data_IF_140899745878
#
_entry.id   IF_140899745878
#
_cell.length_a   1.000
_cell.length_b   1.000
_cell.length_c   1.000
_cell.angle_alpha   90.00
_cell.angle_beta   90.00
_cell.angle_gamma   90.00
#
_symmetry.space_group_name_H-M   'P 1'
#
loop_
_entity.id
_entity.type
_entity.pdbx_description
1 polymer ?
#
# COMPACT_ATOMS: atom_id res chain seq x y z
N UNK A 1 -4.89 -60.01 -17.19
CA UNK A 1 -5.39 -58.81 -16.95
C UNK A 1 -5.74 -58.54 -15.53
N UNK A 2 -4.76 -57.84 -14.90
CA UNK A 2 -4.51 -57.35 -13.18
C UNK A 2 -5.13 -56.15 -13.12
N UNK A 3 -6.17 -55.50 -12.63
CA UNK A 3 -6.98 -54.35 -12.41
C UNK A 3 -6.38 -53.77 -11.06
N UNK A 4 -5.16 -52.92 -10.87
CA UNK A 4 -4.91 -52.03 -10.27
C UNK A 4 -5.60 -51.01 -9.71
N UNK A 5 -5.97 -51.28 -8.55
CA UNK A 5 -7.09 -49.89 -7.62
C UNK A 5 -5.12 -49.59 -7.37
N UNK A 6 -5.34 -48.31 -7.67
CA UNK A 6 -4.79 -47.30 -6.97
C UNK A 6 -5.02 -46.61 -5.78
N UNK A 7 -5.05 -46.71 -4.55
CA UNK A 7 -6.55 -45.33 -3.54
C UNK A 7 -5.50 -44.24 -3.43
N UNK A 8 -6.28 -43.41 -4.03
CA UNK A 8 -6.00 -41.84 -3.66
C UNK A 8 -6.45 -41.40 -2.42
N UNK A 9 -5.38 -41.01 -1.89
CA UNK A 9 -5.22 -40.19 -1.08
C UNK A 9 -5.11 -39.13 -1.22
N UNK A 10 -6.59 -38.55 -0.93
CA UNK A 10 -6.19 -37.40 -0.68
C UNK A 10 -5.58 -36.60 0.89
N UNK A 11 -4.55 -35.96 0.35
CA UNK A 11 -3.72 -35.38 1.19
C UNK A 11 -3.99 -34.01 1.32
N UNK A 12 -4.96 -33.23 2.25
CA UNK A 12 -5.53 -31.68 2.34
C UNK A 12 -3.85 -31.28 2.73
N UNK A 13 -3.18 -30.42 2.50
CA UNK A 13 -2.02 -29.36 3.29
C UNK A 13 -3.00 -28.14 3.06
N UNK A 14 -3.41 -28.01 4.45
CA UNK A 14 -3.56 -26.70 5.37
C UNK A 14 -2.77 -25.31 5.07
N UNK A 15 -2.29 -24.70 4.19
CA UNK A 15 -1.70 -23.56 4.09
C UNK A 15 -2.76 -22.86 5.00
N UNK A 16 -1.34 -22.19 6.25
CA UNK A 16 -2.21 -20.98 6.64
C UNK A 16 -1.61 -20.00 6.44
N UNK A 17 -2.38 -19.49 5.27
CA UNK A 17 -2.92 -18.14 5.36
C UNK A 17 -3.24 -17.50 6.59
N UNK A 18 -2.50 -16.18 7.69
CA UNK A 18 -3.02 -16.50 8.77
C UNK A 18 -4.20 -15.13 8.29
N UNK A 19 -5.19 -15.73 7.96
CA UNK A 19 -6.49 -15.36 8.49
C UNK A 19 -6.70 -15.70 10.05
N UNK A 20 -6.69 -14.61 10.86
CA UNK A 20 -7.01 -14.81 12.60
C UNK A 20 -8.19 -14.73 12.83
N UNK A 21 -8.98 -15.50 12.38
CA UNK A 21 -10.10 -15.53 12.73
C UNK A 21 -9.50 -16.17 14.29
N UNK A 22 -9.87 -16.18 15.28
CA UNK A 22 -10.12 -16.75 16.89
C UNK A 22 -10.10 -15.61 17.97
N UNK A 23 -11.26 -16.03 17.89
CA UNK A 23 -11.81 -15.55 19.73
C UNK A 23 -11.09 -16.36 20.61
N UNK A 24 -10.27 -15.36 21.37
CA UNK A 24 -9.34 -16.08 22.45
C UNK A 24 -9.84 -15.13 23.28
N UNK A 25 -10.67 -15.24 24.06
CA UNK A 25 -10.53 -14.31 25.48
C UNK A 25 -9.76 -15.06 26.19
N UNK A 26 -8.73 -14.31 26.46
CA UNK A 26 -7.90 -14.65 27.56
C UNK A 26 -7.07 -13.20 28.44
N UNK A 27 -6.90 -13.43 29.44
CA UNK A 27 -6.87 -12.66 31.01
C UNK A 27 -5.65 -11.49 30.42
N UNK A 28 -6.74 -9.95 31.07
CA UNK A 28 -6.44 -8.85 31.74
C UNK A 28 -4.79 -8.66 31.97
N UNK A 29 -3.66 -8.23 31.74
CA UNK A 29 -2.60 -8.26 32.30
C UNK A 29 -3.14 -6.43 32.65
N UNK A 30 -2.84 -6.47 33.97
CA UNK A 30 -3.03 -4.97 35.01
C UNK A 30 -1.71 -3.96 34.24
N UNK A 31 -1.61 -3.32 32.97
CA UNK A 31 -0.82 -2.47 32.40
C UNK A 31 -1.03 -1.14 33.24
N UNK A 32 -0.56 -0.85 34.17
CA UNK A 32 -0.39 0.91 34.64
C UNK A 32 -0.38 1.66 33.72
N UNK A 33 -2.05 2.60 33.75
CA UNK A 33 -2.54 3.73 32.36
C UNK A 33 -1.27 4.38 32.21
N UNK A 34 -0.60 4.09 30.60
CA UNK A 34 0.59 5.19 31.03
C UNK A 34 -0.38 6.08 30.62
N UNK A 35 0.32 7.36 30.86
CA UNK A 35 -0.19 8.87 30.91
C UNK A 35 -0.34 9.48 29.85
N UNK A 36 0.59 8.90 28.74
CA UNK A 36 0.23 9.41 27.31
C UNK A 36 -0.49 8.85 26.59
N UNK A 37 -1.16 10.04 25.45
CA UNK A 37 -2.07 9.97 24.82
C UNK A 37 -1.68 9.08 23.75
N UNK A 38 -2.34 7.45 23.69
CA UNK A 38 -1.87 6.51 22.24
C UNK A 38 -2.53 6.91 21.62
N UNK A 39 -1.51 6.68 19.81
CA UNK A 39 -1.87 7.13 18.78
C UNK A 39 -2.63 5.22 18.20
N UNK A 40 -4.08 5.93 17.20
CA UNK A 40 -4.51 4.84 16.32
C UNK A 40 -4.27 5.51 15.04
N UNK A 41 -4.48 4.12 14.45
CA UNK A 41 -4.95 4.85 12.31
C UNK A 41 -5.49 5.86 12.25
N UNK A 42 -6.48 5.79 12.53
CA UNK A 42 -7.65 6.78 12.52
C UNK A 42 -6.58 8.59 12.91
N UNK A 43 -5.97 8.54 13.70
CA UNK A 43 -4.99 9.95 14.25
C UNK A 43 -4.18 10.01 12.74
N UNK A 44 -3.93 8.95 12.47
CA UNK A 44 -2.77 9.01 11.34
C UNK A 44 -3.49 9.43 10.08
N UNK A 45 -4.65 8.82 10.11
CA UNK A 45 -4.90 9.51 8.47
C UNK A 45 -5.66 10.66 8.76
N UNK A 46 -6.01 11.52 10.14
CA UNK A 46 -6.26 12.59 10.07
C UNK A 46 -5.37 13.49 10.18
N UNK A 47 -4.49 13.35 10.35
CA UNK A 47 -3.20 14.43 10.40
C UNK A 47 -3.18 14.55 8.50
N UNK A 48 -3.41 13.62 7.76
CA UNK A 48 -3.39 13.62 6.26
C UNK A 48 -4.38 13.81 5.61
N UNK A 49 -5.38 14.30 6.08
CA UNK A 49 -6.57 14.72 5.94
C UNK A 49 -6.92 16.08 5.59
N UNK A 50 -8.42 16.61 6.15
CA UNK A 50 -8.66 18.38 5.83
C UNK A 50 -7.95 18.39 7.28
N UNK A 51 -7.18 19.80 7.13
CA UNK A 51 -7.19 20.96 7.88
C UNK A 51 -8.33 20.33 9.30
N UNK A 52 -9.47 20.50 8.94
CA UNK A 52 -10.41 20.25 9.66
C UNK A 52 -10.24 19.05 10.97
N UNK A 53 -9.81 17.69 10.29
CA UNK A 53 -10.01 16.67 10.60
C UNK A 53 -8.63 16.60 11.62
N UNK A 54 -7.57 17.33 10.82
CA UNK A 54 -6.18 17.54 11.59
C UNK A 54 -6.53 18.68 13.11
N UNK A 55 -7.51 19.32 13.17
CA UNK A 55 -7.61 20.22 14.54
C UNK A 55 -8.13 19.33 15.39
N UNK A 56 -8.98 18.37 14.79
CA UNK A 56 -9.83 18.08 16.33
C UNK A 56 -8.50 16.71 17.67
N UNK A 57 -7.74 16.35 16.47
CA UNK A 57 -6.63 15.46 17.08
C UNK A 57 -5.72 16.09 18.51
N UNK A 58 -5.66 15.53 19.18
CA UNK A 58 -4.70 15.83 20.84
C UNK A 58 -3.48 16.08 19.66
N UNK A 59 -2.84 17.69 20.14
CA UNK A 59 -1.73 18.22 19.44
C UNK A 59 -0.65 17.36 19.59
N UNK A 60 -0.41 16.77 20.99
CA UNK A 60 0.81 15.95 21.26
C UNK A 60 0.68 14.62 20.63
N UNK A 61 -0.25 14.08 20.26
CA UNK A 61 -0.48 12.81 19.54
C UNK A 61 -0.13 13.23 17.83
N UNK A 62 -0.59 14.49 17.40
CA UNK A 62 -0.54 15.30 16.33
C UNK A 62 0.81 15.63 15.44
N UNK A 63 1.41 16.01 16.75
CA UNK A 63 3.00 16.18 16.57
C UNK A 63 4.03 15.47 16.62
N UNK A 64 3.74 14.24 17.05
CA UNK A 64 4.49 13.27 17.35
C UNK A 64 4.22 11.90 15.69
N UNK A 65 2.74 12.27 15.39
CA UNK A 65 2.62 11.19 14.27
C UNK A 65 3.74 12.31 12.88
N UNK A 66 3.47 13.54 12.95
CA UNK A 66 3.98 14.22 11.59
C UNK A 66 5.36 14.28 11.98
N UNK A 67 5.89 14.03 13.42
CA UNK A 67 7.64 13.66 13.31
C UNK A 67 8.05 12.65 12.85
N UNK A 68 7.40 11.67 12.12
CA UNK A 68 7.59 10.29 11.72
C UNK A 68 6.94 10.14 9.98
N UNK A 69 6.70 11.25 9.49
CA UNK A 69 5.96 11.33 8.39
C UNK A 69 7.27 11.59 7.14
N UNK A 70 7.82 10.90 6.58
CA UNK A 70 8.68 11.35 5.47
C UNK A 70 8.01 11.59 4.31
N UNK A 71 7.68 12.70 3.36
CA UNK A 71 7.00 12.86 2.20
C UNK A 71 7.75 12.29 1.00
N UNK A 72 7.04 11.73 -0.07
CA UNK A 72 7.63 11.15 -1.25
C UNK A 72 7.29 12.21 -2.20
N UNK A 73 6.36 12.79 -2.22
CA UNK A 73 5.67 13.98 -2.82
C UNK A 73 5.28 15.23 -1.37
N UNK A 74 5.89 16.49 -2.07
CA UNK A 74 5.13 17.29 -0.83
C UNK A 74 3.66 17.79 -0.30
N UNK A 75 3.33 17.75 0.70
CA UNK A 75 1.69 17.21 1.10
C UNK A 75 1.23 18.77 0.72
N UNK A 76 1.87 19.68 0.19
CA UNK A 76 1.17 20.82 -0.08
C UNK A 76 1.48 21.23 -1.73
N UNK A 77 0.47 21.16 -1.90
CA UNK A 77 0.87 21.91 -3.74
C UNK A 77 0.70 23.53 -3.52
N UNK A 78 1.45 24.50 -3.74
CA UNK A 78 1.24 25.93 -3.72
C UNK A 78 0.83 26.47 -4.91
N UNK A 79 0.06 25.20 -5.80
CA UNK A 79 -0.88 25.61 -6.87
C UNK A 79 -2.18 25.05 -7.03
N UNK A 80 -3.09 25.74 -7.03
CA UNK A 80 -4.44 25.23 -7.70
C UNK A 80 -4.54 24.14 -8.54
N UNK A 81 -5.34 23.30 -8.44
CA UNK A 81 -5.98 21.98 -9.19
C UNK A 81 -5.64 22.46 -10.68
N UNK A 82 -5.15 22.05 -11.37
CA UNK A 82 -4.66 22.21 -12.67
C UNK A 82 -6.09 22.06 -13.84
N UNK A 83 -6.50 23.03 -14.35
CA UNK A 83 -7.30 22.42 -15.12
C UNK A 83 -7.28 21.76 -16.69
N UNK A 84 -7.51 20.43 -16.11
CA UNK A 84 -6.71 19.61 -17.14
C UNK A 84 -7.79 19.22 -18.10
N UNK A 85 -7.49 20.16 -19.18
CA UNK A 85 -7.78 19.52 -20.48
C UNK A 85 -7.65 17.81 -20.98
N UNK A 86 -8.50 17.41 -21.61
CA UNK A 86 -8.36 16.15 -22.25
C UNK A 86 -7.23 15.30 -22.93
N UNK A 87 -6.10 15.09 -22.11
CA UNK A 87 -5.10 14.43 -22.44
C UNK A 87 -5.28 13.12 -22.47
N UNK A 88 -4.98 11.96 -23.67
CA UNK A 88 -5.44 10.45 -24.22
C UNK A 88 -3.55 10.42 -23.99
N UNK A 89 -3.53 9.11 -22.82
CA UNK A 89 -2.22 8.83 -23.15
C UNK A 89 -1.08 8.13 -23.89
N UNK A 90 -2.04 7.63 -25.28
CA UNK A 90 -1.78 7.02 -26.20
C UNK A 90 -1.36 7.98 -27.70
N UNK A 91 -1.32 9.43 -27.03
CA UNK A 91 -0.91 10.43 -28.44
C UNK A 91 -1.18 11.70 -27.81
N UNK A 92 0.61 12.33 -28.05
CA UNK A 92 0.78 13.22 -27.36
C UNK A 92 0.39 14.62 -27.73
N UNK A 93 -1.00 14.67 -28.38
CA UNK A 93 -1.41 15.88 -28.87
C UNK A 93 -2.19 16.59 -27.90
N UNK A 94 -2.21 17.40 -27.63
CA UNK A 94 -3.32 18.50 -26.47
C UNK A 94 -3.53 19.26 -27.57
N UNK A 95 -5.19 19.56 -27.67
CA UNK A 95 -5.86 20.60 -28.65
C UNK A 95 -6.01 21.65 -27.57
N UNK A 96 -5.37 22.81 -27.54
CA UNK A 96 -5.63 23.80 -26.64
C UNK A 96 -5.05 24.50 -26.65
N UNK A 97 -5.11 26.16 -26.78
CA UNK A 97 -4.47 27.36 -27.17
C UNK A 97 -2.96 27.34 -26.69
N UNK A 98 -1.97 28.24 -27.74
CA UNK A 98 -0.62 27.87 -27.31
C UNK A 98 -0.33 29.77 -26.67
N UNK A 99 -0.53 29.73 -25.53
CA UNK A 99 -0.02 30.68 -24.76
C UNK A 99 1.27 29.64 -23.79
N UNK A 100 2.23 30.03 -23.76
CA UNK A 100 3.59 29.77 -23.27
C UNK A 100 3.40 28.18 -22.55
N UNK A 101 3.47 26.78 -23.03
CA UNK A 101 3.78 26.04 -22.13
C UNK A 101 5.07 26.10 -21.53
N UNK A 102 5.32 26.06 -20.55
CA UNK A 102 6.61 25.68 -19.50
C UNK A 102 6.47 24.49 -19.37
N UNK A 103 7.49 23.73 -20.45
CA UNK A 103 7.59 22.68 -20.21
C UNK A 103 7.96 22.52 -18.35
N UNK A 104 6.82 21.75 -17.51
CA UNK A 104 6.59 20.95 -16.33
C UNK A 104 8.04 20.05 -16.28
N UNK A 105 8.84 20.39 -15.27
CA UNK A 105 9.50 19.17 -15.14
C UNK A 105 9.17 18.12 -14.95
N UNK A 106 9.30 16.57 -15.21
CA UNK A 106 9.26 15.44 -15.01
C UNK A 106 8.63 15.35 -13.48
N UNK A 107 10.00 15.64 -12.71
CA UNK A 107 9.23 15.83 -11.28
C UNK A 107 7.89 16.75 -10.37
N UNK A 108 7.94 17.89 -11.28
CA UNK A 108 5.94 18.54 -11.17
C UNK A 108 5.36 17.77 -11.37
N UNK A 109 5.16 17.24 -12.71
CA UNK A 109 4.48 15.98 -13.15
C UNK A 109 4.09 14.80 -12.60
N UNK A 110 4.84 14.69 -12.06
CA UNK A 110 5.00 13.07 -10.89
C UNK A 110 4.20 13.63 -9.96
N UNK A 111 4.32 15.24 -9.39
CA UNK A 111 4.29 15.48 -8.59
C UNK A 111 2.44 15.92 -8.16
N UNK A 112 2.00 16.22 -9.48
CA UNK A 112 0.69 16.69 -9.75
C UNK A 112 -0.51 15.19 -9.83
N UNK A 113 0.45 14.18 -10.66
CA UNK A 113 -0.32 12.62 -10.47
C UNK A 113 -0.36 11.95 -8.96
N UNK A 114 0.21 12.56 -7.87
CA UNK A 114 -0.05 12.22 -6.51
C UNK A 114 -1.23 13.61 -6.11
N UNK A 115 -1.23 14.68 -6.64
CA UNK A 115 -1.92 15.38 -5.84
C UNK A 115 -3.44 14.67 -6.45
N UNK A 116 -3.55 14.99 -7.83
CA UNK A 116 -4.78 14.49 -8.87
C UNK A 116 -4.51 13.86 -9.62
N UNK A 117 -4.38 12.32 -8.85
CA UNK A 117 -4.36 10.92 -10.14
C UNK A 117 -5.59 11.16 -11.39
N UNK A 118 -5.17 10.49 -12.65
CA UNK A 118 -6.04 10.32 -13.71
C UNK A 118 -7.40 10.15 -12.99
N UNK A 119 -8.72 10.62 -13.81
CA UNK A 119 -9.91 10.56 -13.46
C UNK A 119 -10.38 9.00 -13.03
N UNK A 120 -9.86 8.01 -14.00
CA UNK A 120 -10.39 6.75 -13.54
C UNK A 120 -9.86 6.30 -12.00
N UNK A 121 -8.92 6.85 -11.43
CA UNK A 121 -8.50 6.57 -10.52
C UNK A 121 -9.54 7.67 -9.19
N UNK A 122 -9.82 8.76 -9.59
CA UNK A 122 -10.76 9.46 -8.67
C UNK A 122 -12.22 8.85 -9.02
N UNK A 123 -12.61 8.63 -9.68
CA UNK A 123 -14.05 7.83 -9.68
C UNK A 123 -14.15 6.54 -8.79
N UNK A 124 -12.42 5.61 -8.72
CA UNK A 124 -12.03 4.50 -8.14
C UNK A 124 -12.56 5.30 -6.50
N UNK A 125 -11.88 6.69 -6.39
CA UNK A 125 -11.54 7.21 -5.18
C UNK A 125 -13.39 7.63 -4.34
N UNK A 126 -14.18 7.99 -5.39
CA UNK A 126 -15.25 8.87 -4.95
C UNK A 126 -16.78 7.48 -4.59
N UNK A 127 -16.52 6.72 -5.88
CA UNK A 127 -16.89 5.56 -5.33
C UNK A 127 -16.82 4.88 -3.55
N UNK A 128 -15.17 4.51 -3.65
CA UNK A 128 -14.59 4.25 -2.12
C UNK A 128 -15.77 4.77 -1.05
N UNK A 129 -16.11 6.16 -1.17
CA UNK A 129 -16.65 6.87 -0.36
C UNK A 129 -18.21 7.24 -0.53
N UNK A 130 -18.77 7.05 -1.98
CA UNK A 130 -19.90 7.18 -1.99
C UNK A 130 -20.93 5.79 -1.60
N UNK A 131 -20.01 4.62 -1.30
CA UNK A 131 -20.38 3.01 -1.07
C UNK A 131 -20.18 3.21 0.37
N UNK A 132 -20.09 3.94 1.44
CA UNK A 132 -19.85 3.73 2.45
C UNK A 132 -18.70 3.01 3.20
N UNK A 133 -17.60 3.18 2.26
CA UNK A 133 -16.39 1.76 2.85
C UNK A 133 -16.39 0.49 2.63
N UNK A 134 -17.57 0.46 1.31
CA UNK A 134 -17.46 -1.01 1.06
C UNK A 134 -16.71 -1.82 0.46
N UNK A 135 -15.50 -2.39 0.59
CA UNK A 135 -14.86 -3.37 -0.24
C UNK A 135 -15.17 -4.00 -1.47
N UNK A 136 -16.14 -4.38 -1.69
CA UNK A 136 -17.26 -5.27 -2.29
C UNK A 136 -17.61 -4.28 -3.74
N UNK A 137 -17.47 -2.83 -3.32
CA UNK A 137 -17.83 -1.88 -4.43
C UNK A 137 -16.37 -1.51 -5.48
N UNK A 138 -15.37 -1.97 -4.12
CA UNK A 138 -13.94 -2.18 -5.34
C UNK A 138 -13.40 -3.02 -6.01
N UNK A 139 -13.88 -4.14 -5.66
CA UNK A 139 -13.75 -5.62 -6.26
C UNK A 139 -14.61 -6.11 -7.15
N UNK A 140 -15.50 -5.19 -7.43
CA UNK A 140 -16.63 -4.99 -8.63
C UNK A 140 -16.54 -4.32 -9.34
N UNK A 141 -15.05 -3.66 -9.86
CA UNK A 141 -14.47 -3.04 -10.61
C UNK A 141 -13.22 -3.42 -11.24
N UNK A 142 -12.83 -4.90 -10.50
CA UNK A 142 -12.10 -5.90 -11.23
C UNK A 142 -12.48 -6.47 -12.63
N UNK A 143 -11.84 -6.82 -13.78
CA UNK A 143 -12.30 -7.52 -14.59
C UNK A 143 -11.78 -8.62 -14.26
N UNK A 144 -13.28 -9.79 -14.23
CA UNK A 144 -13.21 -11.29 -13.94
C UNK A 144 -12.09 -11.60 -14.58
N UNK A 145 -11.21 -11.57 -15.92
CA UNK A 145 -10.35 -12.46 -16.43
C UNK A 145 -9.29 -12.77 -15.06
N UNK A 146 -8.77 -14.11 -14.96
CA UNK A 146 -8.08 -14.32 -14.14
C UNK A 146 -6.77 -14.61 -14.83
N UNK A 147 -5.82 -13.90 -14.20
CA UNK A 147 -4.24 -14.03 -14.95
C UNK A 147 -3.57 -14.91 -13.98
N UNK A 148 -2.71 -16.04 -14.54
CA UNK A 148 -2.32 -16.76 -13.91
C UNK A 148 -1.00 -15.97 -12.74
N UNK A 149 -0.82 -16.44 -11.90
CA UNK A 149 0.85 -15.97 -10.89
C UNK A 149 1.53 -16.96 -11.51
N UNK A 150 3.03 -16.60 -11.93
CA UNK A 150 3.74 -17.96 -12.34
C UNK A 150 5.33 -17.20 -11.93
N UNK A 151 5.13 -17.74 -10.41
CA UNK A 151 6.40 -17.88 -9.58
C UNK A 151 7.11 -18.75 -10.61
N UNK A 152 8.22 -18.68 -11.03
CA UNK A 152 9.05 -20.03 -11.32
C UNK A 152 10.35 -19.77 -10.00
N UNK A 153 10.36 -20.96 -9.82
CA UNK A 153 11.28 -21.80 -8.36
C UNK A 153 10.45 -22.25 -7.72
N UNK A 154 10.56 -23.63 -7.47
CA UNK A 154 10.17 -24.39 -6.03
C UNK A 154 9.36 -23.88 -5.56
N UNK A 155 7.96 -23.87 -6.02
CA UNK A 155 6.71 -24.19 -5.43
C UNK A 155 6.37 -24.70 -4.10
N UNK A 156 7.41 -23.53 -2.85
CA UNK A 156 6.93 -23.27 -1.56
C UNK A 156 6.68 -21.97 -1.24
N UNK A 157 7.04 -21.14 -1.98
CA UNK A 157 6.67 -19.30 -1.86
C UNK A 157 5.16 -19.39 -2.29
N UNK A 158 4.60 -18.40 -1.54
CA UNK A 158 3.24 -18.00 -2.13
C UNK A 158 3.12 -16.29 -2.16
N UNK A 159 3.89 -15.49 -2.87
CA UNK A 159 3.71 -13.78 -2.59
C UNK A 159 2.57 -13.41 -2.99
N UNK A 160 1.34 -14.21 -3.50
CA UNK A 160 -0.34 -13.83 -3.82
C UNK A 160 -1.21 -14.50 -2.79
N UNK A 161 -1.97 -14.30 -2.60
CA UNK A 161 -3.11 -14.78 -1.55
C UNK A 161 -3.79 -15.65 -2.51
N UNK A 162 -3.76 -15.59 -3.84
CA UNK A 162 -3.93 -16.56 -4.48
C UNK A 162 -3.40 -17.08 -5.99
N UNK A 163 -3.61 -18.40 -6.38
CA UNK A 163 -2.24 -18.70 -7.37
C UNK A 163 -2.80 -17.78 -8.66
N UNK A 164 -3.70 -16.40 -8.60
CA UNK A 164 -3.95 -15.67 -10.05
C UNK A 164 -3.93 -14.44 -9.41
N UNK A 165 -3.99 -13.55 -10.25
CA UNK A 165 -4.75 -12.17 -10.35
C UNK A 165 -5.35 -11.08 -10.75
N UNK A 166 -6.31 -10.36 -11.04
CA UNK A 166 -7.06 -9.66 -11.62
C UNK A 166 -6.48 -8.11 -11.25
N UNK A 167 -7.20 -7.54 -12.78
CA UNK A 167 -6.87 -6.19 -13.15
C UNK A 167 -7.90 -5.85 -12.85
N UNK A 168 -8.11 -3.74 -12.62
CA UNK A 168 -9.37 -3.12 -12.95
C UNK A 168 -9.57 -3.26 -14.98
N UNK A 169 -10.69 -2.93 -14.30
CA UNK A 169 -11.64 -3.10 -16.10
C UNK A 169 -10.58 -1.58 -16.42
N UNK A 170 -10.73 -0.62 -15.57
CA UNK A 170 -9.73 0.64 -16.00
C UNK A 170 -8.23 0.44 -16.48
N UNK A 171 -7.99 0.44 -17.41
CA UNK A 171 -6.78 0.42 -17.69
C UNK A 171 -5.56 1.09 -16.85
N UNK A 172 -6.08 2.17 -16.94
CA UNK A 172 -5.68 3.39 -16.03
C UNK A 172 -4.93 3.40 -14.83
N UNK A 173 -6.06 3.25 -14.11
CA UNK A 173 -6.28 2.67 -12.34
C UNK A 173 -4.63 1.31 -12.55
N UNK A 174 -4.61 0.27 -13.56
CA UNK A 174 -3.29 -0.39 -13.09
C UNK A 174 -1.97 0.32 -13.94
N UNK A 175 -2.35 1.03 -14.72
CA UNK A 175 -1.27 1.99 -14.85
C UNK A 175 -0.62 2.73 -13.79
N UNK A 176 -1.60 3.70 -13.16
CA UNK A 176 -1.29 4.10 -12.16
C UNK A 176 -0.86 4.07 -11.01
N UNK A 177 -0.90 2.63 -10.60
CA UNK A 177 -0.37 1.90 -9.40
C UNK A 177 0.94 1.27 -9.87
N UNK A 178 0.96 0.80 -11.13
CA UNK A 178 2.34 0.49 -11.30
C UNK A 178 3.44 1.37 -11.30
N UNK A 179 2.90 2.80 -11.65
CA UNK A 179 3.34 4.25 -11.88
C UNK A 179 3.66 4.51 -10.02
N UNK A 180 3.02 3.97 -8.83
CA UNK A 180 3.19 4.02 -7.94
C UNK A 180 4.49 3.05 -7.19
N UNK A 181 4.25 2.30 -7.66
CA UNK A 181 5.96 1.05 -7.42
C UNK A 181 7.24 1.83 -7.94
N UNK A 182 7.18 1.94 -8.99
CA UNK A 182 8.22 2.96 -9.65
C UNK A 182 8.43 4.37 -9.22
N UNK A 183 7.79 5.02 -8.79
CA UNK A 183 7.80 6.30 -8.07
C UNK A 183 8.62 6.24 -6.41
N UNK A 184 7.85 4.89 -6.12
CA UNK A 184 8.33 4.95 -4.73
C UNK A 184 10.19 4.29 -4.71
N UNK A 185 10.02 3.47 -5.35
CA UNK A 185 11.66 3.07 -5.71
C UNK A 185 12.67 4.28 -6.34
N UNK A 186 12.34 5.05 -7.30
CA UNK A 186 13.01 5.70 -7.75
C UNK A 186 13.48 7.06 -6.81
N UNK A 187 12.38 7.59 -5.80
CA UNK A 187 12.44 8.38 -4.86
C UNK A 187 12.76 8.15 -2.99
N UNK A 188 12.03 6.98 -3.03
CA UNK A 188 12.56 6.44 -1.61
C UNK A 188 13.71 6.88 -1.37
N UNK A 189 15.13 6.79 -1.93
CA UNK A 189 16.80 7.27 -1.35
C UNK A 189 16.67 8.64 -1.07
N UNK A 190 15.70 9.51 -1.75
CA UNK A 190 15.49 10.74 -1.31
C UNK A 190 15.34 10.94 0.06
N UNK A 191 14.40 10.32 0.96
CA UNK A 191 14.00 9.89 2.32
C UNK A 191 14.71 8.72 3.00
N UNK A 192 15.84 8.11 2.61
CA UNK A 192 16.82 7.43 3.57
C UNK A 192 16.10 5.72 2.86
N UNK A 193 15.22 5.79 2.10
CA UNK A 193 14.43 4.74 1.69
C UNK A 193 15.10 3.59 0.77
N UNK A 194 16.30 3.02 0.00
CA UNK A 194 16.66 2.20 -0.76
C UNK A 194 15.49 1.00 -0.87
N UNK A 195 15.54 1.02 -1.64
CA UNK A 195 14.38 -0.51 -1.96
C UNK A 195 14.49 -1.07 -3.44
N UNK A 196 14.07 -1.87 -4.06
CA UNK A 196 14.28 -2.04 -5.28
C UNK A 196 12.72 -2.74 -5.47
N UNK A 197 12.25 -3.22 -7.01
CA UNK A 197 10.95 -3.68 -7.03
C UNK A 197 11.94 -5.46 -7.36
N UNK A 198 11.81 -5.95 -6.69
CA UNK A 198 11.81 -7.42 -6.76
C UNK A 198 11.00 -8.37 -5.43
N UNK A 199 11.06 -9.45 -6.04
CA UNK A 199 10.02 -10.77 -4.72
C UNK A 199 10.68 -10.06 -3.32
N UNK A 200 11.33 -9.58 -2.90
CA UNK A 200 12.00 -9.76 -1.70
C UNK A 200 12.12 -8.41 -0.89
N UNK A 201 11.56 -7.24 -1.86
CA UNK A 201 11.52 -5.66 -1.41
C UNK A 201 10.48 -5.11 -2.46
N UNK A 202 9.96 -4.43 -1.41
CA UNK A 202 8.74 -3.34 -2.15
C UNK A 202 8.08 -4.24 -3.53
N UNK A 203 7.06 -5.09 -3.40
CA UNK A 203 6.32 -5.83 -4.11
C UNK A 203 4.97 -6.08 -4.32
N UNK A 204 4.34 -5.49 -3.06
CA UNK A 204 3.19 -5.86 -2.93
C UNK A 204 2.59 -4.28 -1.58
N UNK A 205 0.95 -4.21 -2.05
CA UNK A 205 0.64 -3.46 -0.99
C UNK A 205 -0.71 -3.69 -0.67
N UNK A 206 -1.64 -3.64 0.07
CA UNK A 206 -2.94 -3.50 0.55
C UNK A 206 -3.32 -2.08 0.32
N UNK A 207 -4.38 -2.69 -0.75
CA UNK A 207 -5.36 -1.55 -1.01
C UNK A 207 -6.78 -1.56 -0.16
N UNK A 208 -7.24 -0.30 0.70
CA UNK A 208 -7.88 -0.43 1.84
C UNK A 208 -8.48 0.90 1.65
N UNK A 209 -9.63 0.61 2.48
CA UNK A 209 -10.68 2.25 2.48
C UNK A 209 -10.40 2.11 4.15
N UNK A 210 -10.26 3.64 4.47
CA UNK A 210 -10.28 3.74 5.53
C UNK A 210 -11.53 4.08 6.75
N UNK A 211 -11.24 3.49 7.67
CA UNK A 211 -12.64 3.21 8.82
C UNK A 211 -13.36 4.51 8.49
N UNK A 212 -13.10 5.56 9.02
CA UNK A 212 -13.82 7.07 9.31
C UNK A 212 -14.38 7.42 8.46
N UNK A 213 -13.60 7.48 6.94
CA UNK A 213 -13.71 8.44 5.41
C UNK A 213 -14.12 7.59 4.42
N UNK A 214 -13.97 6.39 4.08
CA UNK A 214 -14.48 5.67 3.44
C UNK A 214 -12.86 5.82 2.38
N UNK A 215 -11.92 6.66 3.07
CA UNK A 215 -11.00 6.93 2.13
C UNK A 215 -10.33 6.39 1.18
N UNK A 216 -9.86 6.09 0.00
CA UNK A 216 -8.97 4.84 -0.37
C UNK A 216 -7.64 5.15 -0.19
N UNK A 217 -7.13 4.27 0.09
CA UNK A 217 -5.72 4.18 0.59
C UNK A 217 -4.92 2.76 0.11
N UNK A 218 -3.76 2.64 -0.54
CA UNK A 218 -2.58 1.54 -0.43
C UNK A 218 -1.58 1.81 0.73
N UNK A 219 -1.24 0.82 1.85
CA UNK A 219 -0.83 0.52 2.45
C UNK A 219 0.55 -0.82 1.81
N UNK A 220 1.98 -0.21 1.41
CA UNK A 220 3.00 -0.98 0.81
C UNK A 220 3.91 -0.95 1.55
N UNK A 221 4.43 -2.26 1.62
CA UNK A 221 5.28 -2.83 2.59
C UNK A 221 6.97 -2.71 1.46
N UNK A 222 7.85 -2.55 1.71
CA UNK A 222 9.00 -2.70 1.17
C UNK A 222 9.75 -3.50 2.53
N UNK A 223 10.91 -4.56 1.99
CA UNK A 223 11.72 -4.76 2.64
C UNK A 223 10.90 -6.12 3.38
N UNK A 224 10.39 -6.74 2.63
CA UNK A 224 9.06 -7.58 3.01
C UNK A 224 10.44 -9.04 4.04
N UNK A 225 10.76 -9.18 3.36
CA UNK A 225 11.86 -10.78 3.81
C UNK A 225 13.01 -10.34 4.06
N UNK A 226 14.09 -9.83 5.17
CA UNK A 226 14.87 -9.68 5.25
C UNK A 226 15.88 -11.17 5.63
N UNK A 227 16.76 -10.96 5.02
CA UNK A 227 18.08 -12.39 4.89
C UNK A 227 18.20 -12.47 6.23
N UNK A 228 17.98 -13.97 6.26
CA UNK A 228 17.95 -14.76 7.52
C UNK A 228 19.50 -14.58 8.09
N UNK A 229 20.18 -14.07 9.03
CA UNK A 229 21.40 -13.98 9.64
C UNK A 229 21.42 -14.27 11.52
N UNK A 230 22.14 -14.89 11.74
CA UNK A 230 22.09 -15.23 13.09
C UNK A 230 22.53 -14.56 13.83
N UNK A 231 23.32 -13.53 13.84
CA UNK A 231 23.70 -12.28 14.38
C UNK A 231 22.49 -11.07 14.57
N UNK A 232 22.04 -10.89 13.44
CA UNK A 232 21.44 -9.20 13.11
C UNK A 232 19.63 -9.66 12.99
N UNK A 233 19.45 -11.37 12.67
CA UNK A 233 18.26 -11.45 11.90
C UNK A 233 17.89 -12.59 12.16
N UNK A 234 18.00 -13.48 13.54
CA UNK A 234 17.83 -14.41 13.53
C UNK A 234 16.23 -15.35 13.56
N UNK A 235 15.40 -14.21 12.62
CA UNK A 235 13.84 -14.84 12.38
C UNK A 235 13.77 -15.54 10.59
N UNK A 236 13.51 -16.89 11.05
CA UNK A 236 12.85 -17.86 10.14
C UNK A 236 11.57 -17.71 9.71
N UNK A 237 11.52 -16.33 8.63
CA UNK A 237 10.44 -16.37 7.68
C UNK A 237 9.29 -16.91 6.61
N UNK A 238 10.39 -18.27 6.77
CA UNK A 238 9.59 -19.33 5.50
C UNK A 238 10.36 -19.89 4.47
N UNK A 239 9.34 -19.94 3.73
CA UNK A 239 10.05 -20.06 2.40
C UNK A 239 10.28 -18.90 1.03
N UNK A 240 9.65 -17.92 1.20
CA UNK A 240 9.86 -16.45 0.56
C UNK A 240 11.24 -15.81 1.00
N UNK A 241 11.92 -15.96 2.28
CA UNK A 241 12.49 -15.31 2.94
C UNK A 241 13.96 -15.80 1.85
N UNK A 242 14.10 -17.27 1.41
CA UNK A 242 15.61 -17.74 1.09
C UNK A 242 16.24 -17.05 0.12
N UNK A 243 17.23 -17.17 0.14
CA UNK A 243 18.09 -16.38 -1.01
C UNK A 243 17.57 -14.63 -1.14
N UNK A 244 16.66 -14.10 0.16
CA UNK A 244 17.07 -12.87 0.18
C UNK A 244 18.17 -12.31 0.59
N UNK A 245 18.23 -10.98 -0.31
CA UNK A 245 19.47 -10.19 -0.66
C UNK A 245 18.77 -8.74 0.68
N UNK A 246 17.98 -8.30 1.37
CA UNK A 246 17.24 -7.15 2.03
C UNK A 246 18.06 -7.76 3.26
N UNK A 247 18.73 -6.15 3.28
CA UNK A 247 19.62 -6.45 4.86
C UNK A 247 18.58 -5.93 5.82
N UNK A 248 18.78 -6.72 6.93
CA UNK A 248 18.29 -6.10 8.14
C UNK A 248 19.09 -5.10 8.97
N UNK A 249 18.84 -3.96 9.03
CA UNK A 249 19.41 -2.56 9.33
C UNK A 249 17.76 -1.39 9.48
N UNK A 250 18.58 -0.51 10.29
CA UNK A 250 17.84 0.87 10.53
C UNK A 250 16.72 1.41 9.06
N UNK A 251 17.13 0.95 8.04
CA UNK A 251 16.50 1.31 6.56
C UNK A 251 14.90 0.34 6.87
N UNK A 252 14.70 -0.62 7.67
CA UNK A 252 13.50 -1.18 7.61
C UNK A 252 12.71 -0.17 8.51
N UNK A 253 12.77 0.94 9.48
CA UNK A 253 12.01 1.87 9.92
C UNK A 253 11.20 2.56 8.55
N UNK A 254 11.26 2.32 7.65
CA UNK A 254 11.27 3.43 6.35
C UNK A 254 10.25 1.93 5.62
N UNK A 255 9.78 1.26 6.01
CA UNK A 255 9.18 0.06 4.84
C UNK A 255 8.08 0.11 4.91
N UNK A 256 7.35 1.26 6.07
CA UNK A 256 5.63 1.24 5.10
C UNK A 256 5.55 2.20 4.58
N UNK A 257 4.67 2.49 3.46
CA UNK A 257 5.04 3.18 2.65
C UNK A 257 3.12 3.73 2.39
N UNK A 258 2.25 4.86 2.69
CA UNK A 258 1.54 5.20 2.47
C UNK A 258 1.04 5.99 1.38
N UNK A 259 0.21 5.51 0.61
CA UNK A 259 -1.06 6.35 -0.56
C UNK A 259 -1.69 6.68 0.01
N UNK A 260 -2.40 8.36 0.51
CA UNK A 260 -4.21 7.92 0.03
C UNK A 260 -4.60 8.94 -0.88
N UNK A 261 -5.22 8.28 -1.94
CA UNK A 261 -6.35 8.80 -2.78
C UNK A 261 -6.39 10.29 -1.96
N UNK A 262 -6.93 10.91 -3.19
CA UNK A 262 -8.00 12.39 -2.93
C UNK A 262 -9.01 12.00 -2.28
N UNK A 263 -9.25 13.17 -1.33
CA UNK A 263 -10.59 13.06 -0.19
C UNK A 263 -11.96 13.32 -0.99
N UNK A 264 -13.04 12.79 -1.71
CA UNK A 264 -13.87 13.46 -2.10
C UNK A 264 -14.83 14.17 -0.82
N UNK A 265 -15.65 15.65 -1.26
CA UNK A 265 -16.68 15.80 0.02
C UNK A 265 -18.23 14.87 -0.26
N UNK A 266 -18.24 14.39 1.13
CA UNK A 266 -20.10 13.59 1.05
C UNK A 266 -20.85 14.58 0.74
N UNK A 267 -20.71 15.92 0.46
CA UNK A 267 -21.82 16.61 0.05
C UNK A 267 -22.09 17.46 -1.20
N UNK A 268 -20.92 17.45 -1.65
CA UNK A 268 -20.82 17.99 -3.01
C UNK A 268 -19.52 17.45 -3.83
N UNK A 269 -19.28 17.80 -5.70
CA UNK A 269 -18.37 17.24 -6.30
C UNK A 269 -17.10 17.51 -6.15
N UNK A 270 -17.24 18.17 -4.93
CA UNK A 270 -15.50 18.79 -4.45
C UNK A 270 -14.39 17.72 -3.93
N UNK A 271 -13.09 18.29 -4.42
CA UNK A 271 -12.39 17.22 -2.82
C UNK A 271 -11.58 17.95 -1.68
N UNK A 272 -11.94 17.26 -0.86
CA UNK A 272 -11.31 18.09 0.56
C UNK A 272 -10.04 17.65 0.92
N UNK A 273 -9.64 17.12 0.58
CA UNK A 273 -8.02 16.71 0.81
C UNK A 273 -7.34 16.02 -1.00
N UNK A 274 -5.84 16.47 -1.29
CA UNK A 274 -5.92 15.95 -2.08
C UNK A 274 -4.83 14.60 -2.01
N UNK A 275 -4.36 13.71 -2.62
CA UNK A 275 -3.59 12.62 -2.68
C UNK A 275 -1.93 12.90 -1.99
N UNK A 276 -1.87 11.77 -1.24
CA UNK A 276 -0.70 11.77 -0.17
C UNK A 276 -0.01 10.72 -0.85
N UNK A 277 1.84 10.89 -0.66
CA UNK A 277 2.23 9.74 -0.62
C UNK A 277 3.64 10.17 0.36
N UNK A 278 3.94 9.08 1.21
CA UNK A 278 4.46 9.31 2.29
C UNK A 278 4.74 8.06 3.13
N UNK A 279 6.26 8.08 3.27
CA UNK A 279 7.23 6.85 4.09
C UNK A 279 6.63 7.17 5.55
N UNK A 280 6.14 6.15 6.37
CA UNK A 280 6.22 5.81 7.93
C UNK A 280 7.12 5.67 8.58
N UNK A 281 8.26 6.54 9.16
CA UNK A 281 9.25 6.15 9.96
C UNK A 281 8.54 5.67 11.49
N UNK A 282 8.61 4.44 11.40
CA UNK A 282 8.71 3.09 12.52
C UNK A 282 9.79 2.97 13.20
N UNK A 283 10.98 4.21 13.76
CA UNK A 283 11.70 3.94 14.21
C UNK A 283 11.44 4.26 16.24
N UNK A 284 12.37 3.44 16.46
CA UNK A 284 11.56 2.91 18.18
C UNK A 284 11.29 4.00 19.09
N UNK A 285 11.71 4.76 18.85
CA UNK A 285 11.92 5.91 19.70
C UNK A 285 10.11 6.76 19.37
N UNK A 286 10.03 6.32 18.39
CA UNK A 286 8.45 7.09 17.60
C UNK A 286 7.26 6.60 17.88
N UNK A 287 5.93 7.63 18.02
CA UNK A 287 4.77 7.28 17.95
C UNK A 287 4.29 6.19 16.98
N UNK A 288 4.80 5.60 15.95
CA UNK A 288 4.42 4.83 15.23
C UNK A 288 5.12 3.63 15.53
N UNK A 289 5.75 3.55 15.85
CA UNK A 289 6.63 1.91 16.56
C UNK A 289 6.08 1.95 17.74
N UNK A 290 5.50 2.69 18.09
CA UNK A 290 5.57 2.36 19.87
C UNK A 290 3.93 2.02 19.78
N UNK A 291 2.86 3.00 19.16
CA UNK A 291 1.23 2.50 19.33
C UNK A 291 0.99 2.06 17.85
N UNK A 292 1.32 2.31 16.36
CA UNK A 292 0.94 1.63 15.53
C UNK A 292 1.58 0.19 14.87
N UNK A 293 2.28 -0.26 15.53
CA UNK A 293 2.95 -1.49 15.41
C UNK A 293 2.60 -2.31 16.45
N UNK A 294 2.08 -3.84 16.39
CA UNK A 294 1.99 -4.69 17.11
C UNK A 294 3.43 -5.18 17.50
N UNK A 295 3.10 -5.91 19.17
CA UNK A 295 4.38 -6.16 19.40
C UNK A 295 4.90 -7.49 18.95
N UNK A 296 4.01 -8.06 18.42
CA UNK A 296 4.90 -9.87 17.74
C UNK A 296 5.49 -9.31 15.92
N UNK A 297 4.97 -7.95 15.94
CA UNK A 297 6.16 -7.84 14.44
C UNK A 297 6.72 -6.76 14.66
N UNK A 298 6.98 -5.72 16.11
CA UNK A 298 7.70 -4.97 16.08
C UNK A 298 9.57 -5.41 15.66
N UNK A 299 9.99 -6.87 15.58
CA UNK A 299 10.91 -6.79 15.24
C UNK A 299 11.00 -6.72 13.73
N UNK A 300 10.10 -6.52 12.42
CA UNK A 300 10.20 -6.43 11.68
C UNK A 300 9.48 -4.73 11.47
N UNK A 301 8.84 -4.53 11.87
CA UNK A 301 7.90 -2.65 11.55
C UNK A 301 7.04 -2.82 10.73
N UNK A 302 6.24 -3.48 10.45
CA UNK A 302 5.11 -3.97 9.94
C UNK A 302 3.70 -3.45 10.74
N UNK A 303 3.61 -2.20 10.04
CA UNK A 303 1.70 -1.85 10.07
C UNK A 303 0.78 -2.86 9.59
N UNK A 304 -0.42 -2.86 10.20
CA UNK A 304 -1.34 -4.46 9.74
C UNK A 304 -2.04 -3.30 8.65
N UNK A 305 -2.59 -3.15 7.98
CA UNK A 305 -3.69 -2.64 6.69
C UNK A 305 -4.98 -2.87 7.39
N UNK A 306 -5.27 -3.19 8.27
CA UNK A 306 -6.76 -3.71 9.28
C UNK A 306 -6.33 -2.14 10.15
N UNK A 307 -5.51 -1.57 11.11
CA UNK A 307 -5.37 -1.26 11.98
C UNK A 307 -6.08 0.44 10.83
N UNK A 308 -5.88 0.37 9.42
CA UNK A 308 -6.04 1.63 8.76
C UNK A 308 -7.57 2.05 8.39
N UNK A 309 -8.15 0.25 8.48
CA UNK A 309 -9.35 0.34 7.66
C UNK A 309 -9.28 -1.41 6.84
N UNK A 310 -10.66 -1.23 6.36
CA UNK A 310 -10.62 -2.43 5.63
C UNK A 310 -10.30 -2.68 4.50
N UNK A 311 -9.61 -3.47 4.35
CA UNK A 311 -8.85 -4.27 3.03
C UNK A 311 -9.88 -4.73 1.51
N UNK A 312 -9.59 -4.28 0.43
CA UNK A 312 -10.39 -4.35 -0.65
C UNK A 312 -9.49 -5.91 -1.33
N UNK A 313 -8.20 -5.15 -1.46
CA UNK A 313 -7.71 -6.04 -2.22
C UNK A 313 -6.21 -6.07 -2.27
N UNK A 314 -5.71 -7.39 -2.32
CA UNK A 314 -4.18 -7.11 -2.43
C UNK A 314 -3.07 -6.55 -3.71
N UNK A 315 -2.31 -5.59 -3.91
CA UNK A 315 -1.67 -4.99 -4.94
C UNK A 315 -0.01 -5.70 -4.79
N UNK A 316 -0.35 -6.87 -5.92
CA UNK A 316 1.18 -7.34 -6.02
C UNK A 316 2.27 -6.71 -7.69
N UNK A 317 2.92 -6.61 -7.62
CA UNK A 317 3.91 -6.10 -8.04
C UNK A 317 4.91 -7.24 -8.33
N UNK A 318 4.67 -7.93 -9.07
CA UNK A 318 5.59 -9.69 -9.28
C UNK A 318 6.42 -9.31 -10.77
N UNK A 319 7.67 -9.31 -10.94
CA UNK A 319 8.75 -9.36 -12.25
C UNK A 319 8.33 -11.24 -12.79
N UNK A 320 7.11 -11.53 -12.96
CA UNK A 320 6.38 -12.79 -13.52
C UNK A 320 6.66 -12.83 -14.87
N UNK A 321 7.72 -13.93 -15.58
CA UNK A 321 7.55 -13.95 -17.10
C UNK A 321 9.02 -14.35 -17.11
N UNK A 322 9.03 -14.76 -18.62
CA UNK A 322 10.62 -14.67 -19.21
C UNK A 322 11.42 -13.42 -19.22
N UNK A 323 12.60 -13.36 -20.25
CA UNK A 323 12.92 -12.11 -20.39
C UNK A 323 12.60 -10.53 -20.16
N UNK A 324 11.32 -10.33 -20.52
CA UNK A 324 10.08 -9.81 -20.43
C UNK A 324 8.84 -9.93 -20.27
N UNK A 325 8.24 -9.78 -19.06
CA UNK A 325 7.31 -10.48 -18.25
C UNK A 325 5.76 -9.73 -19.02
N UNK A 326 4.64 -10.51 -19.46
CA UNK A 326 3.47 -10.08 -20.07
C UNK A 326 2.64 -9.39 -18.99
N UNK A 327 2.73 -9.13 -17.82
CA UNK A 327 2.13 -8.79 -16.43
C UNK A 327 2.72 -8.50 -15.41
N UNK A 328 3.26 -7.46 -15.01
CA UNK A 328 3.92 -6.75 -13.79
C UNK A 328 2.81 -6.84 -12.74
N UNK A 329 1.67 -6.49 -12.77
CA UNK A 329 0.34 -5.87 -11.80
C UNK A 329 -0.85 -7.25 -11.45
N UNK A 330 -0.82 -7.35 -10.13
CA UNK A 330 -1.85 -8.68 -9.64
C UNK A 330 -2.56 -8.24 -8.52
N UNK A 331 -3.66 -7.91 -8.63
CA UNK A 331 -5.03 -7.62 -7.54
C UNK A 331 -5.28 -8.69 -7.21
N UNK A 332 -5.31 -9.24 -6.13
CA UNK A 332 -5.48 -10.26 -5.23
C UNK A 332 -6.79 -10.48 -4.02
#
# INVERSE_FOLDING_TARGET
MVNSYVPLRFTIFISFSIAAASSFKLHSASHSPSSFPKATGDDLLSVLGPPSAASCLNPIVSREIKSCLKFLVPFKSDKPKPEFGRCSPRTGLCSGKIDAVERRSKFEEENSLIWWPPESVLELARLAVDSGGDPGSIQRTLNPKMIPVRLQFNDKCQLTRTPYGRHFIAEEVNSYFEFLFHLIESRGPSVGLNVSLSRYDLFHGHLFLASESGRLGILFHAKEYPAYDKKVFPYNMGYCQRGSDVKYNDSMNLRNILWLAPLPSNSSPDWVAPGVLVVLDAHPDGIIYRDLIPDYVKFVRTIYEDDLGTTAVDVNYLNVGAHEPDYQLFMC
#
